data_IF_084925595697
#
_entry.id   IF_084925595697
#
_cell.length_a   1.000
_cell.length_b   1.000
_cell.length_c   1.000
_cell.angle_alpha   90.00
_cell.angle_beta   90.00
_cell.angle_gamma   90.00
#
_symmetry.space_group_name_H-M   'P 1'
#
loop_
_entity.id
_entity.type
_entity.pdbx_description
1 polymer ?
#
# COMPACT_ATOMS: atom_id res chain seq x y z
N UNK A 1 11.00 19.02 1.15
CA UNK A 1 10.25 17.62 2.01
C UNK A 1 9.27 17.82 2.50
N UNK A 2 8.46 17.21 1.53
CA UNK A 2 6.86 16.99 2.10
C UNK A 2 6.95 15.40 2.28
N UNK A 3 7.08 15.74 3.56
CA UNK A 3 6.32 14.26 4.44
C UNK A 3 5.51 13.79 4.34
N UNK A 4 5.17 12.75 3.22
CA UNK A 4 3.66 11.84 3.10
C UNK A 4 3.50 11.13 4.36
N UNK A 5 2.46 11.48 5.02
CA UNK A 5 1.79 10.18 5.57
C UNK A 5 1.61 9.10 5.31
N UNK A 6 2.76 7.98 5.51
CA UNK A 6 2.38 7.09 5.47
C UNK A 6 1.23 5.97 6.55
N UNK A 7 0.55 5.56 6.43
CA UNK A 7 -0.77 5.06 7.25
C UNK A 7 -0.09 3.93 7.46
N UNK A 8 -0.07 3.46 8.98
CA UNK A 8 -0.54 1.44 9.04
C UNK A 8 -1.37 1.13 9.67
N UNK A 9 -1.82 -0.56 9.65
CA UNK A 9 -2.52 -1.17 9.47
C UNK A 9 -3.66 -0.83 10.50
N UNK A 10 -3.24 0.19 11.53
CA UNK A 10 -3.97 0.74 12.80
C UNK A 10 -4.57 2.21 12.30
N UNK A 11 -4.18 2.20 11.11
CA UNK A 11 -4.84 3.83 10.92
C UNK A 11 -6.06 3.63 9.80
N UNK A 12 -6.34 2.43 8.99
CA UNK A 12 -7.55 2.22 8.25
C UNK A 12 -8.42 3.33 8.24
N UNK A 13 -8.96 4.11 9.34
CA UNK A 13 -9.84 4.72 9.44
C UNK A 13 -9.48 6.45 8.95
N UNK A 14 -8.50 6.89 9.36
CA UNK A 14 -7.73 8.34 8.74
C UNK A 14 -7.56 8.12 7.43
N UNK A 15 -6.67 6.76 6.97
CA UNK A 15 -6.62 6.38 5.36
C UNK A 15 -7.80 6.80 4.25
N UNK A 16 -8.85 5.86 5.17
CA UNK A 16 -9.99 5.66 4.24
C UNK A 16 -11.03 7.68 4.41
N UNK A 17 -10.82 8.13 5.41
CA UNK A 17 -11.09 9.87 5.16
C UNK A 17 -10.44 10.05 4.27
N UNK A 18 -8.77 10.02 3.49
CA UNK A 18 -8.22 10.94 3.18
C UNK A 18 -8.83 10.13 1.73
N UNK A 19 -8.46 9.18 1.55
CA UNK A 19 -9.08 8.74 0.01
C UNK A 19 -10.60 9.47 0.11
N UNK A 20 -11.57 9.14 0.41
CA UNK A 20 -12.41 10.53 0.00
C UNK A 20 -12.33 11.56 0.13
N UNK A 21 -11.32 11.99 0.80
CA UNK A 21 -11.05 13.96 0.08
C UNK A 21 -10.32 14.13 -1.46
N UNK A 22 -9.91 12.34 -1.96
CA UNK A 22 -9.02 12.72 -3.44
C UNK A 22 -8.17 12.56 -3.55
N UNK A 23 -7.56 12.49 -1.84
CA UNK A 23 -6.17 11.91 -1.70
C UNK A 23 -5.69 10.87 -2.30
N UNK A 24 -3.88 10.23 -2.30
CA UNK A 24 -3.75 9.13 -2.76
C UNK A 24 -2.63 8.87 -1.62
N UNK A 25 -3.30 7.97 -0.20
CA UNK A 25 -2.66 8.04 1.24
C UNK A 25 -1.56 6.94 0.74
N UNK A 26 -0.44 6.68 1.76
CA UNK A 26 0.38 5.61 1.30
C UNK A 26 0.36 5.33 2.46
N UNK A 27 0.27 3.62 2.16
CA UNK A 27 0.48 2.62 3.23
C UNK A 27 1.54 1.81 3.51
N UNK A 28 2.21 1.49 4.62
CA UNK A 28 3.02 0.58 5.00
C UNK A 28 2.78 -0.92 5.27
N UNK A 29 3.26 -1.96 4.70
CA UNK A 29 2.74 -3.50 5.21
C UNK A 29 3.99 -4.30 4.60
N UNK A 30 3.85 -5.63 5.62
CA UNK A 30 4.93 -6.26 5.67
C UNK A 30 5.30 -7.13 3.84
N UNK A 31 3.98 -7.17 3.79
CA UNK A 31 4.19 -8.31 2.98
C UNK A 31 2.49 -8.31 1.89
N UNK A 32 2.55 -9.00 1.25
CA UNK A 32 0.85 -9.19 0.23
C UNK A 32 -0.12 -9.97 1.33
N UNK A 33 0.14 -10.79 2.45
CA UNK A 33 -0.87 -11.22 3.49
C UNK A 33 -0.88 -10.24 4.49
N UNK A 34 -0.84 -9.23 4.74
CA UNK A 34 -0.66 -7.89 5.43
C UNK A 34 -1.79 -7.19 4.24
N UNK A 35 -0.86 -6.52 3.07
CA UNK A 35 -2.22 -5.83 1.83
C UNK A 35 -3.08 -6.46 1.91
N UNK A 36 -3.24 -7.63 1.59
CA UNK A 36 -4.89 -8.25 1.63
C UNK A 36 -5.65 -8.01 3.25
N UNK A 37 -5.12 -8.01 4.07
CA UNK A 37 -6.02 -7.61 5.13
C UNK A 37 -6.49 -6.62 5.35
N UNK A 38 -5.49 -5.62 4.41
CA UNK A 38 -5.86 -3.90 4.36
C UNK A 38 -6.94 -4.20 3.38
N UNK A 39 -6.52 -4.78 2.54
CA UNK A 39 -7.71 -5.00 1.07
C UNK A 39 -9.68 -5.68 2.13
N UNK A 40 -9.44 -6.49 2.82
CA UNK A 40 -10.06 -7.19 3.67
C UNK A 40 -10.94 -5.56 4.61
N UNK A 41 -9.98 -4.94 5.22
CA UNK A 41 -10.20 -3.86 6.45
C UNK A 41 -11.41 -3.09 5.46
N UNK A 42 -11.01 -2.58 4.06
CA UNK A 42 -11.13 -1.64 3.06
C UNK A 42 -12.52 -1.93 2.73
N UNK A 43 -12.86 -3.09 2.44
CA UNK A 43 -14.30 -3.95 1.98
C UNK A 43 -15.62 -3.35 3.39
N UNK A 44 -14.88 -3.19 4.62
CA UNK A 44 -16.17 -3.19 5.43
C UNK A 44 -16.15 -1.80 5.45
N UNK A 45 -15.55 -1.13 5.08
CA UNK A 45 -15.69 1.19 4.55
C UNK A 45 -16.72 1.03 2.97
N UNK A 46 -17.49 0.16 2.63
CA UNK A 46 -17.58 -0.33 0.83
C UNK A 46 -16.29 -0.09 0.46
N UNK A 47 -15.03 0.04 0.11
CA UNK A 47 -13.95 0.69 -0.60
C UNK A 47 -13.07 -1.24 -0.97
N UNK A 48 -13.78 -1.22 -2.29
CA UNK A 48 -13.57 -2.43 -2.84
C UNK A 48 -12.16 -2.63 -3.88
N UNK A 49 -11.50 -3.35 -3.61
CA UNK A 49 -9.93 -3.56 -4.90
C UNK A 49 -10.57 -3.52 -5.90
N UNK A 50 -10.28 -2.78 -7.49
CA UNK A 50 -10.66 -3.04 -8.67
C UNK A 50 -10.03 -4.05 -9.20
N UNK A 51 -10.07 -5.58 -9.46
CA UNK A 51 -9.94 -6.66 -9.36
C UNK A 51 -8.77 -6.51 -11.43
N UNK A 52 -10.12 -5.72 -12.26
CA UNK A 52 -9.55 -5.68 -13.89
C UNK A 52 -8.43 -4.79 -13.52
N UNK A 53 -8.25 -3.99 -12.76
CA UNK A 53 -6.59 -2.87 -12.90
C UNK A 53 -5.73 -3.52 -12.22
N UNK A 54 -4.47 -3.89 -13.16
CA UNK A 54 -3.29 -4.21 -12.61
C UNK A 54 -2.75 -3.07 -11.67
N UNK A 55 -2.07 -4.12 -10.64
CA UNK A 55 -1.46 -3.15 -9.73
C UNK A 55 -0.19 -1.94 -10.60
N UNK A 56 -0.16 -0.86 -10.49
CA UNK A 56 1.13 0.24 -11.07
C UNK A 56 2.45 0.33 -10.15
N UNK A 57 3.17 -1.01 -10.59
CA UNK A 57 4.63 -0.78 -10.04
C UNK A 57 5.82 0.25 -10.39
N UNK A 58 4.84 1.18 -11.31
CA UNK A 58 5.92 2.37 -11.94
C UNK A 58 5.45 3.66 -11.49
N UNK A 59 3.99 3.76 -10.95
CA UNK A 59 3.76 5.16 -10.11
C UNK A 59 4.64 5.89 -9.48
N UNK A 60 5.60 5.20 -8.95
CA UNK A 60 6.78 5.85 -7.88
C UNK A 60 8.07 5.70 -8.84
N UNK A 61 9.44 6.86 -8.26
CA UNK A 61 10.30 6.44 -8.59
C UNK A 61 11.04 5.73 -7.63
N UNK A 62 11.43 4.26 -8.00
CA UNK A 62 11.64 3.62 -7.42
C UNK A 62 12.92 3.74 -6.48
N UNK A 63 13.93 4.50 -7.44
CA UNK A 63 15.20 4.83 -7.41
C UNK A 63 15.34 6.07 -5.93
N UNK A 64 13.72 6.50 -6.05
CA UNK A 64 13.67 7.38 -4.89
C UNK A 64 13.43 7.11 -3.72
N UNK A 65 12.62 6.40 -4.00
CA UNK A 65 11.66 5.54 -3.16
C UNK A 65 11.10 4.07 -3.32
N UNK A 66 12.58 3.37 -2.42
CA UNK A 66 13.05 2.00 -2.67
C UNK A 66 11.82 0.81 -2.67
N UNK A 67 10.85 1.11 -0.92
CA UNK A 67 10.23 0.57 0.09
C UNK A 67 8.84 0.62 -1.43
N UNK A 68 8.98 1.59 -2.39
CA UNK A 68 7.38 1.81 -2.97
C UNK A 68 7.04 -0.01 -3.99
N UNK A 69 6.17 -0.68 -3.29
CA UNK A 69 5.90 -1.83 -4.04
C UNK A 69 4.91 -1.64 -5.02
N UNK A 70 3.95 -0.51 -5.11
CA UNK A 70 3.11 -0.47 -6.18
C UNK A 70 1.43 0.18 -5.57
N UNK A 71 1.00 0.96 -6.74
CA UNK A 71 0.06 1.57 -6.44
C UNK A 71 -1.22 0.55 -6.80
N UNK A 72 -2.21 0.52 -5.75
CA UNK A 72 -3.33 0.06 -6.27
C UNK A 72 -4.71 0.68 -6.00
N UNK A 73 -5.41 0.35 -7.18
CA UNK A 73 -6.94 1.10 -7.41
C UNK A 73 -8.47 0.45 -7.05
N UNK A 74 -8.91 1.61 -6.30
CA UNK A 74 -10.13 0.63 -5.54
C UNK A 74 -11.17 1.69 -5.80
N UNK A 75 -12.34 1.09 -5.93
CA UNK A 75 -13.52 1.85 -6.11
C UNK A 75 -14.64 1.29 -4.75
N UNK A 76 -15.67 2.59 -4.56
CA UNK A 76 -17.07 2.33 -4.15
C UNK A 76 -18.05 1.32 -4.06
N UNK A 77 -17.43 0.53 -5.65
CA UNK A 77 -18.81 0.00 -6.00
C UNK A 77 -17.86 -1.22 -6.56
N UNK A 78 -18.30 -2.90 -6.54
CA UNK A 78 -17.31 -3.97 -6.41
C UNK A 78 -17.23 -4.21 -8.16
N UNK A 79 -18.47 -4.03 -8.83
CA UNK A 79 -18.55 -4.29 -10.41
C UNK A 79 -18.54 -2.87 -11.27
N UNK A 80 -18.16 -1.90 -10.34
CA UNK A 80 -17.53 -0.41 -11.43
C UNK A 80 -16.29 0.23 -11.14
N UNK A 81 -15.52 0.49 -12.50
CA UNK A 81 -14.91 1.12 -12.27
C UNK A 81 -14.63 2.77 -12.52
N UNK A 82 -15.85 3.33 -12.19
CA UNK A 82 -15.79 4.83 -12.07
C UNK A 82 -15.72 5.27 -10.29
N UNK A 83 -15.32 6.08 -10.41
CA UNK A 83 -14.60 7.14 -9.28
C UNK A 83 -13.71 6.46 -9.02
N UNK A 84 -12.31 5.85 -9.19
CA UNK A 84 -11.21 5.01 -8.82
C UNK A 84 -10.78 5.56 -7.56
N UNK A 85 -9.96 5.41 -6.60
CA UNK A 85 -9.73 5.42 -5.72
C UNK A 85 -8.17 4.89 -5.04
N UNK A 86 -7.14 5.51 -5.26
CA UNK A 86 -5.58 4.56 -5.10
C UNK A 86 -5.03 4.80 -4.22
N UNK A 87 -4.06 3.76 -3.49
CA UNK A 87 -3.47 3.61 -2.45
C UNK A 87 -1.90 3.19 -2.50
N UNK A 88 -1.04 3.95 -2.21
CA UNK A 88 0.34 3.68 -2.73
C UNK A 88 0.60 2.18 -1.18
N UNK A 89 1.10 1.89 -1.99
CA UNK A 89 1.77 0.52 -0.74
C UNK A 89 3.14 0.22 -0.85
N UNK A 90 4.08 0.42 0.21
CA UNK A 90 5.10 0.38 1.06
C UNK A 90 5.60 -0.75 1.57
N UNK A 91 6.58 -1.35 1.10
CA UNK A 91 7.29 -2.85 1.95
C UNK A 91 7.96 -2.76 2.57
N UNK A 92 7.96 -3.27 3.34
CA UNK A 92 9.24 -2.87 4.37
C UNK A 92 10.39 -3.72 3.57
N UNK A 93 11.98 -2.81 3.45
CA UNK A 93 12.88 -3.69 2.93
C UNK A 93 13.18 -4.92 3.55
N UNK A 94 12.95 -6.67 2.73
CA UNK A 94 13.91 -7.40 3.24
C UNK A 94 14.95 -6.92 3.54
N UNK A 95 15.78 -7.22 5.18
CA UNK A 95 16.71 -7.34 5.57
C UNK A 95 17.27 -8.84 5.16
N UNK A 96 17.87 -8.97 4.38
CA UNK A 96 18.79 -9.98 4.03
C UNK A 96 20.08 -10.14 5.29
N UNK A 97 19.20 -10.96 6.27
CA UNK A 97 20.10 -11.03 7.11
C UNK A 97 21.51 -11.71 7.11
N UNK A 98 22.39 -10.83 6.78
CA UNK A 98 24.20 -10.88 6.26
C UNK A 98 24.42 -12.08 7.29
N UNK A 99 24.58 -13.15 6.97
CA UNK A 99 25.16 -14.34 7.94
C UNK A 99 26.34 -13.60 7.90
N UNK A 100 26.99 -13.33 8.83
CA UNK A 100 28.80 -13.29 9.31
C UNK A 100 28.42 -14.36 10.24
N UNK A 101 29.29 -14.87 9.62
CA UNK A 101 29.76 -15.89 10.33
C UNK A 101 31.63 -15.73 10.94
N UNK A 102 30.93 -14.81 12.08
CA UNK A 102 32.22 -14.35 12.50
C UNK A 102 32.31 -15.17 14.10
N UNK A 103 32.89 -16.54 13.75
CA UNK A 103 34.35 -16.76 14.62
C UNK A 103 34.81 -18.38 13.74
N UNK A 104 35.70 -18.44 12.44
CA UNK A 104 36.75 -19.03 12.65
C UNK A 104 37.76 -18.82 13.51
N UNK A 105 38.15 -19.79 14.43
CA UNK A 105 39.39 -20.15 14.94
C UNK A 105 38.70 -21.37 15.87
#
# INVERSE_FOLDING_TARGET
>A
MFYQIRYQTGEIKDMVAEMRKGSIPCMDVDDMNEFNWVVNKLEEHNIYLAKNIPFDKDARDRINEPEFEFRAAFSSSKDSEDNLMYIDFYFEPFVEEDYDPIFGD
#
